data_IF_839289904968
#
_entry.id   IF_839289904968
#
_cell.length_a   1.000
_cell.length_b   1.000
_cell.length_c   1.000
_cell.angle_alpha   90.00
_cell.angle_beta   90.00
_cell.angle_gamma   90.00
#
_symmetry.space_group_name_H-M   'P 1'
#
loop_
_entity.id
_entity.type
_entity.pdbx_description
1 polymer ?
#
# COMPACT_ATOMS: atom_id res chain seq x y z
N UNK A 1 5.01 24.67 7.33
CA UNK A 1 5.19 24.19 6.01
C UNK A 1 3.90 22.94 5.59
N UNK A 2 3.29 23.04 4.54
CA UNK A 2 2.28 21.90 4.31
C UNK A 2 3.32 20.55 4.76
N UNK A 3 2.09 19.79 5.58
CA UNK A 3 2.27 18.50 6.31
C UNK A 3 1.20 17.89 5.32
N UNK A 4 1.69 16.24 4.45
CA UNK A 4 0.84 15.22 4.22
C UNK A 4 -0.51 15.52 4.90
N UNK A 5 -1.68 14.62 4.52
CA UNK A 5 -2.41 13.90 5.44
C UNK A 5 -3.38 12.72 4.81
N UNK A 6 -2.84 12.55 3.68
CA UNK A 6 -2.94 11.73 2.80
C UNK A 6 -2.13 10.59 1.62
N UNK A 7 -2.18 9.18 1.64
CA UNK A 7 -1.22 9.45 0.41
C UNK A 7 -1.79 8.10 -0.81
N UNK A 8 -0.94 7.85 -1.96
CA UNK A 8 -1.62 7.74 -2.86
C UNK A 8 -1.28 6.18 -3.18
N UNK A 9 -1.53 5.19 -2.96
CA UNK A 9 -0.97 3.55 -3.13
C UNK A 9 -1.29 2.84 -4.65
N UNK A 10 -0.85 1.95 -5.68
CA UNK A 10 -1.16 0.92 -6.47
C UNK A 10 -0.28 -0.21 -6.04
N UNK A 11 -1.15 -1.64 -6.33
CA UNK A 11 -0.37 -2.49 -6.51
C UNK A 11 -0.61 -3.56 -7.35
N UNK A 12 0.27 -4.09 -8.13
CA UNK A 12 0.33 -5.43 -9.06
C UNK A 12 0.31 -6.17 -8.40
N UNK A 13 -0.39 -7.34 -8.51
CA UNK A 13 -0.68 -8.59 -8.73
C UNK A 13 -0.41 -9.63 -9.21
N UNK A 14 0.11 -10.58 -9.95
CA UNK A 14 -0.19 -11.52 -10.26
C UNK A 14 -1.38 -12.00 -10.58
N UNK A 15 -1.86 -12.14 -11.99
CA UNK A 15 -3.51 -12.51 -12.19
C UNK A 15 -3.12 -13.71 -12.38
N UNK A 16 -3.97 -14.96 -11.02
CA UNK A 16 -3.91 -16.14 -10.39
C UNK A 16 -5.18 -15.89 -11.68
N UNK A 17 -6.27 -15.33 -12.06
CA UNK A 17 -7.23 -15.66 -12.19
C UNK A 17 -7.94 -14.82 -13.50
N UNK A 18 -9.12 -14.63 -13.92
CA UNK A 18 -9.93 -13.63 -14.46
C UNK A 18 -10.80 -13.12 -13.45
N UNK A 19 -11.28 -14.18 -12.04
CA UNK A 19 -11.51 -13.41 -11.22
C UNK A 19 -11.12 -12.10 -10.58
N UNK A 20 -12.26 -11.64 -10.00
CA UNK A 20 -11.88 -10.36 -9.00
C UNK A 20 -11.00 -10.77 -8.08
N UNK A 21 -10.85 -10.55 -7.22
CA UNK A 21 -9.59 -10.16 -6.13
C UNK A 21 -10.19 -9.32 -5.12
N UNK A 22 -10.43 -9.44 -4.31
CA UNK A 22 -10.93 -9.02 -2.67
C UNK A 22 -9.42 -8.64 -2.32
N UNK A 23 -8.83 -7.47 -1.94
CA UNK A 23 -7.78 -7.04 -1.30
C UNK A 23 -8.20 -6.44 0.08
N UNK A 24 -7.58 -6.80 1.01
CA UNK A 24 -6.95 -6.48 2.22
C UNK A 24 -5.50 -6.24 2.77
N UNK A 25 -5.41 -5.40 3.58
CA UNK A 25 -3.37 -5.23 3.92
C UNK A 25 -3.30 -4.07 4.76
N UNK A 26 -2.81 -3.64 4.78
CA UNK A 26 -1.44 -2.65 5.85
C UNK A 26 -0.25 -1.97 4.72
N UNK A 27 -0.09 -0.80 4.70
CA UNK A 27 0.96 -0.18 4.68
C UNK A 27 1.58 0.50 5.41
N UNK A 28 2.76 0.21 5.84
CA UNK A 28 3.85 0.63 6.80
C UNK A 28 4.74 1.85 6.21
N UNK A 29 4.39 3.00 6.61
CA UNK A 29 5.64 3.82 6.18
C UNK A 29 6.74 3.94 6.89
N UNK A 30 8.02 4.47 6.27
CA UNK A 30 8.73 5.08 7.05
C UNK A 30 9.61 6.09 6.66
N UNK A 31 10.58 6.34 7.21
CA UNK A 31 11.47 7.80 6.44
C UNK A 31 12.95 7.29 5.98
N UNK A 32 12.61 7.16 4.88
CA UNK A 32 14.04 7.14 4.26
C UNK A 32 15.19 7.83 4.67
N UNK A 33 15.99 6.76 5.10
CA UNK A 33 17.56 7.18 5.34
C UNK A 33 17.72 7.17 7.03
N UNK A 34 16.69 7.32 7.70
CA UNK A 34 16.72 6.68 9.26
C UNK A 34 16.05 5.33 9.73
N UNK A 35 14.79 5.49 8.86
CA UNK A 35 14.26 4.17 8.71
C UNK A 35 13.24 4.55 10.11
N UNK A 36 13.06 5.30 10.62
CA UNK A 36 11.88 5.36 11.64
C UNK A 36 10.40 5.87 11.18
N UNK A 37 9.65 4.67 12.23
CA UNK A 37 8.75 4.18 11.62
C UNK A 37 7.92 6.01 11.86
N UNK A 38 6.37 5.67 10.84
CA UNK A 38 5.83 7.11 11.17
C UNK A 38 4.50 6.65 11.17
N UNK A 39 3.33 5.62 10.51
CA UNK A 39 2.52 5.38 10.36
C UNK A 39 2.12 3.87 9.98
N UNK A 40 1.15 3.24 9.94
CA UNK A 40 0.57 2.29 9.13
C UNK A 40 -1.22 2.64 8.77
N UNK A 41 -1.31 2.19 7.46
CA UNK A 41 -2.71 2.97 6.51
C UNK A 41 -2.96 1.25 6.06
N UNK A 42 -4.24 1.37 6.77
CA UNK A 42 -5.09 -0.10 6.72
C UNK A 42 -5.68 0.28 5.28
N UNK A 43 -5.95 -0.70 4.21
CA UNK A 43 -6.18 -0.61 2.97
C UNK A 43 -6.77 -1.61 2.52
N UNK A 44 -8.05 -1.81 1.62
CA UNK A 44 -9.18 -2.51 0.94
C UNK A 44 -9.75 -2.05 -0.38
N UNK A 45 -9.75 -3.19 -1.14
CA UNK A 45 -9.93 -3.15 -2.75
C UNK A 45 -10.88 -4.42 -3.22
N UNK A 46 -11.11 -4.02 -4.12
CA UNK A 46 -11.21 -5.64 -5.32
C UNK A 46 -11.04 -4.89 -6.67
N UNK A 47 -10.68 -6.36 -7.89
CA UNK A 47 -10.11 -5.59 -8.41
C UNK A 47 -9.69 -6.86 -9.44
N UNK A 48 -9.42 -7.08 -10.80
CA UNK A 48 -8.32 -8.40 -11.67
C UNK A 48 -6.86 -7.70 -11.83
N UNK A 49 -6.17 -8.47 -10.90
CA UNK A 49 -4.71 -8.27 -10.60
C UNK A 49 -3.76 -6.79 -10.47
N UNK A 50 -5.05 -5.90 -10.56
CA UNK A 50 -4.90 -4.49 -9.71
C UNK A 50 -5.55 -4.05 -8.90
N UNK A 51 -4.61 -3.19 -7.96
CA UNK A 51 -5.62 -2.42 -6.80
C UNK A 51 -4.65 -0.76 -6.43
N UNK A 52 -6.04 0.14 -6.61
CA UNK A 52 -5.26 1.45 -6.44
C UNK A 52 -5.92 2.15 -5.37
N UNK A 53 -5.63 3.41 -4.90
CA UNK A 53 -6.31 3.99 -3.90
C UNK A 53 -5.87 5.22 -3.06
N UNK A 54 -6.86 5.91 -2.60
CA UNK A 54 -6.27 7.19 -2.04
C UNK A 54 -6.37 7.29 -0.50
N UNK A 55 -5.92 7.09 0.52
CA UNK A 55 -6.29 6.70 1.89
C UNK A 55 -5.62 8.09 2.64
N UNK A 56 -6.28 8.07 3.81
CA UNK A 56 -5.69 8.89 4.60
C UNK A 56 -4.97 8.37 5.95
N UNK A 57 -3.56 9.46 6.54
CA UNK A 57 -2.99 9.45 7.00
C UNK A 57 -3.72 9.48 8.21
N UNK A 58 -3.13 8.94 9.31
CA UNK A 58 -3.62 9.52 10.93
C UNK A 58 -2.31 10.59 11.47
N UNK A 59 -1.12 10.56 10.86
CA UNK A 59 0.09 11.62 11.25
C UNK A 59 0.32 12.30 10.17
N UNK A 60 0.75 13.68 10.10
CA UNK A 60 0.99 14.23 9.51
C UNK A 60 2.67 13.98 9.22
N UNK A 61 2.70 13.83 7.64
CA UNK A 61 4.45 13.82 7.11
C UNK A 61 4.61 15.29 6.73
N UNK A 62 6.15 15.47 7.03
CA UNK A 62 6.62 16.57 6.79
C UNK A 62 7.03 16.30 5.30
N UNK A 63 7.57 17.48 4.57
CA UNK A 63 9.00 17.54 3.46
C UNK A 63 9.61 16.63 3.66
N UNK A 64 10.23 15.43 3.09
CA UNK A 64 11.02 14.60 3.08
C UNK A 64 10.83 13.08 1.99
N UNK A 65 11.82 11.98 2.08
CA UNK A 65 11.40 10.91 1.02
C UNK A 65 11.00 9.11 2.48
N UNK A 66 10.18 8.88 1.54
CA UNK A 66 9.55 7.85 2.68
C UNK A 66 9.73 6.54 1.51
N UNK A 67 9.51 5.16 2.58
CA UNK A 67 9.62 4.31 1.82
C UNK A 67 8.23 3.38 2.53
N UNK A 68 7.35 3.03 1.62
CA UNK A 68 6.42 2.12 1.78
C UNK A 68 6.43 0.81 2.52
N UNK A 69 5.70 -0.02 3.02
CA UNK A 69 5.69 -1.49 2.77
C UNK A 69 4.24 -1.78 2.85
N UNK A 70 3.82 -2.79 1.77
CA UNK A 70 2.81 -3.70 2.29
C UNK A 70 3.05 -5.01 2.55
N UNK A 71 2.18 -5.18 3.48
CA UNK A 71 1.73 -6.69 3.71
C UNK A 71 0.42 -6.68 3.55
N UNK A 72 -0.12 -8.05 2.76
CA UNK A 72 -1.72 -8.11 3.18
C UNK A 72 -1.71 -9.40 1.92
N UNK A 73 -3.25 -9.70 1.62
CA UNK A 73 -3.56 -11.07 1.26
C UNK A 73 -4.65 -10.59 0.12
N UNK A 74 -4.78 -10.85 -1.52
CA UNK A 74 -5.67 -10.90 -2.01
C UNK A 74 -6.60 -12.13 -2.08
N UNK A 75 -7.96 -12.57 -2.06
CA UNK A 75 -8.57 -13.94 -2.09
C UNK A 75 -9.31 -13.87 -3.09
N UNK A 76 -9.54 -14.10 -4.17
CA UNK A 76 -11.01 -14.44 -4.93
C UNK A 76 -12.58 -15.34 -4.39
N UNK A 77 -13.46 -15.27 -5.00
CA UNK A 77 -14.65 -16.11 -4.62
C UNK A 77 -14.33 -17.67 -4.51
N UNK A 78 -13.64 -18.29 -5.42
CA UNK A 78 -12.78 -19.11 -5.11
C UNK A 78 -11.42 -19.35 -3.88
N UNK A 79 -11.62 -18.60 -2.76
CA UNK A 79 -10.52 -18.85 -1.88
C UNK A 79 -9.12 -19.37 -2.69
N UNK A 80 -8.82 -18.43 -3.70
CA UNK A 80 -7.59 -18.96 -4.34
C UNK A 80 -6.52 -17.65 -3.66
N UNK A 81 -5.34 -17.56 -3.17
CA UNK A 81 -4.59 -16.77 -2.76
C UNK A 81 -3.73 -16.30 -3.71
N UNK A 82 -3.59 -15.00 -3.92
CA UNK A 82 -2.28 -14.52 -4.21
C UNK A 82 -1.22 -13.70 -3.15
N UNK A 83 -0.35 -14.11 -3.17
CA UNK A 83 0.57 -13.67 -2.72
C UNK A 83 0.76 -12.47 -2.99
N UNK A 84 0.64 -10.76 -2.45
CA UNK A 84 1.31 -9.59 -3.11
C UNK A 84 3.00 -9.87 -2.88
N UNK A 85 3.72 -9.56 -3.33
CA UNK A 85 5.04 -9.87 -3.56
C UNK A 85 5.58 -8.63 -2.19
N UNK A 86 5.89 -9.35 -0.77
CA UNK A 86 6.58 -8.25 -0.14
C UNK A 86 8.07 -8.22 -1.02
N UNK A 87 7.86 -6.86 -1.03
CA UNK A 87 9.09 -5.59 -1.79
C UNK A 87 8.45 -4.34 -2.86
N UNK A 88 7.20 -4.43 -2.71
CA UNK A 88 6.83 -3.53 -3.49
C UNK A 88 7.20 -1.82 -2.40
N UNK A 89 8.65 -2.01 -2.22
CA UNK A 89 9.05 -0.13 -1.39
C UNK A 89 8.67 0.80 -2.71
N UNK A 90 7.95 1.38 -2.77
CA UNK A 90 7.62 2.55 -3.18
C UNK A 90 8.04 3.45 -2.94
N UNK A 91 9.59 4.43 -3.17
CA UNK A 91 9.91 4.96 -3.02
C UNK A 91 9.20 6.59 -3.22
N UNK A 92 8.92 7.31 -1.96
CA UNK A 92 7.79 8.75 -2.80
C UNK A 92 8.37 10.05 -1.74
N UNK A 93 8.67 11.09 -2.85
CA UNK A 93 9.28 12.25 -2.63
C UNK A 93 7.90 12.79 -1.94
N UNK A 94 7.61 13.55 -1.06
CA UNK A 94 6.67 14.25 -0.27
C UNK A 94 7.66 15.26 -0.02
N UNK A 95 6.49 16.88 -1.25
CA UNK A 95 7.25 17.92 -1.36
C UNK A 95 6.53 19.04 -0.38
#
# INVERSE_FOLDING_TARGET
>A
MPSARAFAWSIDITAVSSLTLVFNGEIEIYSQGSGIYQTTVYVSGYGNGKASGVDYLNVGLENGTYIAYYSGIATNSMGLRAAVVPGASFVFLYR
#
